data_IF_055692307930
#
_entry.id   IF_055692307930
#
_cell.length_a   1.000
_cell.length_b   1.000
_cell.length_c   1.000
_cell.angle_alpha   90.00
_cell.angle_beta   90.00
_cell.angle_gamma   90.00
#
_symmetry.space_group_name_H-M   'P 1'
#
loop_
_entity.id
_entity.type
_entity.pdbx_description
1 polymer ?
#
# COMPACT_ATOMS: atom_id res chain seq x y z
N UNK A 1 0.83 -21.02 40.10
CA UNK A 1 0.54 -21.72 38.84
C UNK A 1 0.82 -21.10 38.02
N UNK A 2 1.38 -22.03 37.00
CA UNK A 2 1.70 -21.67 35.39
C UNK A 2 0.25 -21.62 34.80
N UNK A 3 -0.16 -20.52 34.91
CA UNK A 3 -1.35 -20.27 34.07
C UNK A 3 -1.86 -21.65 32.65
N UNK A 4 -2.66 -22.21 32.38
CA UNK A 4 -3.03 -22.64 31.31
C UNK A 4 -2.78 -21.42 29.88
N UNK A 5 -1.61 -22.67 29.27
CA UNK A 5 -1.04 -21.51 27.97
C UNK A 5 -1.76 -22.85 26.72
N UNK A 6 -2.24 -22.26 25.73
CA UNK A 6 -2.78 -23.90 24.97
C UNK A 6 -1.72 -23.78 24.05
N UNK A 7 -0.99 -24.83 23.58
CA UNK A 7 -0.60 -25.40 22.89
C UNK A 7 -0.25 -24.91 21.56
N UNK A 8 1.12 -24.27 21.09
CA UNK A 8 1.11 -23.57 20.08
C UNK A 8 1.70 -24.36 19.21
N UNK A 9 1.67 -24.85 17.95
CA UNK A 9 2.19 -25.62 17.00
C UNK A 9 3.32 -25.39 16.08
N UNK A 10 4.04 -25.97 16.10
CA UNK A 10 5.39 -24.77 15.71
C UNK A 10 5.85 -25.64 14.62
N UNK A 11 6.23 -24.65 13.47
CA UNK A 11 6.61 -25.66 12.44
C UNK A 11 7.84 -25.65 11.68
N UNK A 12 7.97 -26.73 11.41
CA UNK A 12 9.72 -26.95 10.77
C UNK A 12 10.21 -26.27 9.68
N UNK A 13 9.28 -25.74 8.93
CA UNK A 13 9.72 -25.00 7.95
C UNK A 13 11.18 -23.92 8.27
N UNK A 14 11.91 -23.67 7.25
CA UNK A 14 13.28 -23.01 6.87
C UNK A 14 12.84 -20.98 6.98
N UNK A 15 10.88 -20.73 6.89
CA UNK A 15 11.02 -19.59 6.91
C UNK A 15 11.48 -18.52 7.60
N UNK A 16 12.23 -17.65 7.80
CA UNK A 16 12.16 -16.69 9.06
C UNK A 16 10.81 -15.68 8.97
N UNK A 17 10.79 -15.67 10.43
CA UNK A 17 9.28 -14.66 10.37
C UNK A 17 10.04 -13.19 9.85
N UNK A 18 9.17 -12.14 9.42
CA UNK A 18 9.95 -10.74 8.60
C UNK A 18 9.73 -10.16 10.32
N UNK A 19 10.41 -9.78 10.68
CA UNK A 19 10.73 -9.37 12.12
C UNK A 19 10.73 -7.65 11.90
N UNK A 20 11.09 -6.98 10.54
CA UNK A 20 11.23 -5.46 10.40
C UNK A 20 9.83 -5.08 9.92
N UNK A 21 8.80 -5.52 9.99
CA UNK A 21 7.42 -5.22 9.58
C UNK A 21 7.33 -4.22 9.56
N UNK A 22 7.62 -2.90 10.99
CA UNK A 22 7.56 -1.67 10.94
C UNK A 22 8.36 -0.81 9.95
N UNK A 23 9.48 -0.96 10.22
CA UNK A 23 10.84 -0.67 9.10
C UNK A 23 10.11 -0.27 7.83
N UNK A 24 9.60 -2.00 7.29
CA UNK A 24 8.97 -1.91 5.49
C UNK A 24 8.05 -1.15 5.49
N UNK A 25 7.10 -0.96 6.51
CA UNK A 25 5.86 -0.04 6.32
C UNK A 25 6.31 1.04 5.60
N UNK A 26 7.38 1.91 7.06
CA UNK A 26 8.10 3.37 6.82
C UNK A 26 8.71 3.30 5.62
N UNK A 27 8.96 2.30 5.08
CA UNK A 27 9.78 2.53 3.78
C UNK A 27 8.70 2.81 2.95
N UNK A 28 7.92 1.90 2.46
CA UNK A 28 6.64 2.07 1.61
C UNK A 28 6.33 3.47 1.49
N UNK A 29 5.92 3.80 3.02
CA UNK A 29 5.40 5.25 3.06
C UNK A 29 6.17 5.89 2.68
N UNK A 30 7.65 5.97 2.52
CA UNK A 30 8.21 7.15 2.10
C UNK A 30 8.26 7.26 0.88
N UNK A 31 7.95 5.89 0.09
CA UNK A 31 8.17 5.55 -1.63
C UNK A 31 6.84 6.04 -1.97
N UNK A 32 5.88 6.03 -1.36
CA UNK A 32 4.58 6.89 -1.96
C UNK A 32 4.82 7.93 -2.26
N UNK A 33 4.82 8.79 -0.49
CA UNK A 33 4.88 10.06 -0.76
C UNK A 33 5.73 11.06 -1.58
N UNK A 34 6.93 10.20 -1.76
CA UNK A 34 7.98 10.64 -3.02
C UNK A 34 7.16 10.37 -4.20
N UNK A 35 7.01 9.87 -4.71
CA UNK A 35 6.39 9.20 -5.83
C UNK A 35 4.99 10.94 -6.15
N UNK A 36 4.23 10.73 -4.71
CA UNK A 36 3.49 11.87 -5.22
C UNK A 36 3.86 13.16 -5.25
N UNK A 37 5.25 13.64 -4.78
CA UNK A 37 5.63 14.57 -4.96
C UNK A 37 5.84 15.28 -5.92
N UNK A 38 6.61 13.81 -6.84
CA UNK A 38 6.53 14.49 -8.47
C UNK A 38 5.49 15.12 -9.41
N UNK A 39 6.62 16.44 -10.25
CA UNK A 39 5.34 16.91 -10.78
C UNK A 39 4.53 15.80 -12.22
N UNK A 40 3.16 16.41 -12.29
CA UNK A 40 2.32 15.90 -12.71
C UNK A 40 1.93 14.45 -12.95
N UNK A 41 1.98 14.36 -11.68
CA UNK A 41 1.61 12.59 -11.37
C UNK A 41 0.38 12.64 -10.91
N UNK A 42 -0.95 11.92 -11.77
CA UNK A 42 -2.18 11.67 -11.25
C UNK A 42 -1.91 10.59 -10.17
N UNK A 43 -2.94 10.70 -9.64
CA UNK A 43 -3.48 9.18 -8.51
C UNK A 43 -4.75 8.90 -8.59
N UNK A 44 -4.91 7.83 -9.35
CA UNK A 44 -6.31 6.80 -9.35
C UNK A 44 -6.16 5.86 -7.71
N UNK A 45 -7.55 5.74 -7.97
CA UNK A 45 -8.22 4.45 -6.49
C UNK A 45 -8.63 3.59 -7.62
N UNK A 46 -8.34 2.36 -7.87
CA UNK A 46 -9.09 1.51 -8.38
C UNK A 46 -9.78 0.30 -7.26
N UNK A 47 -10.91 -0.12 -7.39
CA UNK A 47 -11.59 -0.93 -6.50
C UNK A 47 -11.67 -2.30 -7.17
N UNK A 48 -10.90 -3.75 -7.02
CA UNK A 48 -10.84 -4.38 -7.70
C UNK A 48 -11.35 -5.85 -6.75
N UNK A 49 -12.24 -6.09 -7.17
CA UNK A 49 -13.43 -7.55 -6.17
C UNK A 49 -12.37 -8.41 -6.46
N UNK A 50 -11.85 -8.74 -8.16
CA UNK A 50 -11.37 -10.25 -7.34
C UNK A 50 -10.39 -9.92 -8.69
N UNK A 51 -9.00 -10.72 -8.24
CA UNK A 51 -7.80 -10.58 -9.22
C UNK A 51 -6.92 -11.73 -8.77
N UNK A 52 -6.82 -12.17 -10.00
CA UNK A 52 -5.57 -13.44 -9.85
C UNK A 52 -3.71 -12.78 -9.95
N UNK A 53 -2.99 -13.19 -9.21
CA UNK A 53 -1.87 -12.25 -9.40
C UNK A 53 -1.20 -12.71 -10.81
N UNK A 54 -1.88 -13.57 -11.45
CA UNK A 54 -1.20 -13.17 -12.94
C UNK A 54 -2.01 -12.27 -13.53
N UNK A 55 -3.00 -11.65 -13.54
CA UNK A 55 -4.29 -10.62 -13.98
C UNK A 55 -2.48 -9.22 -13.46
N UNK A 56 -2.89 -9.38 -12.45
CA UNK A 56 -2.20 -7.98 -11.76
C UNK A 56 -0.73 -7.86 -12.43
N UNK A 57 -0.18 -9.00 -12.61
CA UNK A 57 1.19 -9.05 -13.19
C UNK A 57 0.97 -8.07 -14.88
N UNK A 58 0.18 -8.77 -15.27
CA UNK A 58 -0.25 -8.37 -16.99
C UNK A 58 0.12 -6.74 -16.49
N UNK A 59 -1.22 -6.61 -15.42
CA UNK A 59 -1.86 -5.19 -15.43
C UNK A 59 -0.44 -4.26 -15.18
N UNK A 60 0.43 -4.44 -14.22
CA UNK A 60 1.47 -3.64 -13.64
C UNK A 60 2.76 -3.77 -14.45
N UNK A 61 3.09 -5.03 -15.60
CA UNK A 61 4.12 -4.91 -16.30
C UNK A 61 3.64 -3.64 -17.82
N UNK A 62 2.05 -3.58 -18.21
CA UNK A 62 1.96 -3.09 -18.97
C UNK A 62 1.73 -1.36 -18.72
N UNK A 63 1.56 -1.10 -17.53
CA UNK A 63 2.09 0.49 -17.26
C UNK A 63 2.97 1.03 -16.88
N UNK A 64 3.96 -0.35 -16.43
CA UNK A 64 5.45 -0.24 -15.58
C UNK A 64 6.07 1.16 -16.17
N UNK A 65 6.34 1.56 -17.77
CA UNK A 65 6.33 2.63 -18.04
C UNK A 65 6.29 3.76 -17.84
N UNK A 66 5.01 4.05 -17.37
CA UNK A 66 3.98 5.03 -17.45
C UNK A 66 3.61 5.36 -15.93
N UNK A 67 3.83 4.37 -15.15
CA UNK A 67 3.05 4.42 -14.13
C UNK A 67 3.68 2.97 -13.25
N UNK A 68 3.15 3.32 -11.58
CA UNK A 68 3.79 2.35 -10.73
C UNK A 68 2.31 2.12 -9.89
N UNK A 69 1.84 0.48 -9.26
CA UNK A 69 0.83 0.48 -8.81
C UNK A 69 1.39 -0.06 -7.45
N UNK A 70 0.51 0.50 -6.43
CA UNK A 70 0.63 0.17 -5.01
C UNK A 70 -0.59 -0.44 -4.61
N UNK A 71 -0.43 -1.39 -4.12
CA UNK A 71 -0.86 -2.60 -3.46
C UNK A 71 -0.54 -2.80 -1.49
N UNK A 72 -1.55 -1.98 -0.76
CA UNK A 72 -1.35 -1.68 0.40
C UNK A 72 -2.10 -2.51 1.33
N UNK A 73 -2.31 -1.97 2.38
CA UNK A 73 -3.23 -2.07 3.53
C UNK A 73 -4.12 -0.28 3.84
N UNK A 74 -4.93 -0.21 3.60
CA UNK A 74 -5.70 0.89 3.57
C UNK A 74 -5.40 2.03 4.64
N UNK A 75 -5.19 1.91 5.78
CA UNK A 75 -4.81 2.36 6.83
C UNK A 75 -3.47 3.25 6.14
N UNK A 76 -2.58 2.22 5.86
CA UNK A 76 -1.11 2.85 5.25
C UNK A 76 -1.35 4.13 4.37
N UNK A 77 -1.90 3.68 2.81
CA UNK A 77 -2.66 4.18 1.91
C UNK A 77 -2.91 5.72 2.60
N UNK A 78 -3.93 5.79 3.54
CA UNK A 78 -4.74 6.60 4.21
C UNK A 78 -3.53 7.70 4.36
N UNK A 79 -2.46 7.26 5.47
CA UNK A 79 -1.63 7.91 5.98
C UNK A 79 -0.17 8.40 4.92
N UNK A 80 -0.10 7.76 3.81
CA UNK A 80 0.20 8.12 2.43
C UNK A 80 0.10 9.03 2.04
N UNK A 81 -1.28 9.53 1.53
CA UNK A 81 -1.93 10.39 1.18
C UNK A 81 -2.07 11.69 2.19
N UNK A 82 -2.42 11.92 3.33
CA UNK A 82 -3.26 12.63 4.27
C UNK A 82 -4.24 12.78 4.83
N UNK A 83 -4.78 12.18 6.07
CA UNK A 83 -6.11 12.26 6.61
C UNK A 83 -6.62 13.19 6.65
N UNK A 84 -6.27 13.91 6.89
CA UNK A 84 -6.55 15.61 6.67
C UNK A 84 -6.12 16.85 5.74
N UNK A 85 -6.81 17.68 6.17
CA UNK A 85 -6.28 19.19 4.88
C UNK A 85 -4.41 19.23 5.58
N UNK A 86 -4.65 19.21 6.77
CA UNK A 86 -3.51 19.92 7.28
C UNK A 86 -1.97 18.69 7.08
N UNK A 87 -2.50 17.76 6.85
CA UNK A 87 -1.19 16.28 6.69
C UNK A 87 -1.28 15.74 5.34
N UNK A 88 -1.70 16.62 4.50
CA UNK A 88 -2.13 16.65 2.81
C UNK A 88 -0.16 16.71 2.41
N UNK A 89 -0.01 15.69 1.35
CA UNK A 89 1.35 15.80 0.61
C UNK A 89 1.22 16.63 -0.76
N UNK A 90 -0.24 16.79 -1.37
CA UNK A 90 -0.80 17.63 -2.44
C UNK A 90 -1.75 17.99 -2.08
N UNK A 91 -2.21 19.22 -2.13
CA UNK A 91 -3.84 19.85 -2.13
C UNK A 91 -4.67 18.61 -2.92
N UNK A 92 -6.08 18.46 -2.37
CA UNK A 92 -7.15 17.82 -2.21
C UNK A 92 -6.71 16.05 -1.92
N UNK A 93 -5.56 15.56 -1.61
CA UNK A 93 -5.43 14.27 -1.52
C UNK A 93 -6.44 13.91 -0.78
N UNK A 94 -6.41 14.52 0.74
CA UNK A 94 -7.28 14.00 1.59
C UNK A 94 -8.36 13.52 1.41
N UNK A 95 -8.94 13.86 0.07
CA UNK A 95 -10.66 13.73 -0.52
C UNK A 95 -10.31 12.38 -0.83
N UNK A 96 -9.47 12.12 -1.54
CA UNK A 96 -9.28 10.59 -1.67
C UNK A 96 -9.25 9.95 -0.67
N UNK A 97 -8.48 10.30 0.05
CA UNK A 97 -8.09 8.98 1.50
C UNK A 97 -9.76 8.75 2.25
N UNK A 98 -10.68 9.22 2.07
CA UNK A 98 -11.40 9.70 2.70
C UNK A 98 -12.42 7.78 1.64
N UNK A 99 -12.39 7.72 0.94
CA UNK A 99 -12.79 6.30 0.23
C UNK A 99 -12.43 5.25 0.98
N UNK A 100 -13.69 3.93 0.90
CA UNK A 100 -13.22 3.06 2.04
C UNK A 100 -12.48 1.59 0.96
N UNK A 101 -12.54 1.56 -0.30
CA UNK A 101 -12.39 0.72 -1.23
C UNK A 101 -11.05 0.16 -0.95
N UNK A 102 -11.03 -1.33 -1.74
CA UNK A 102 -9.98 -1.63 -1.76
C UNK A 102 -9.01 -1.21 -2.31
N UNK A 103 -8.03 -0.30 -2.31
CA UNK A 103 -7.44 1.04 -2.72
C UNK A 103 -6.08 0.06 -3.34
N UNK A 104 -6.19 -0.30 -4.72
CA UNK A 104 -4.87 0.26 -5.54
C UNK A 104 -4.88 1.25 -5.82
N UNK A 105 -3.68 2.03 -5.38
CA UNK A 105 -2.77 3.41 -6.02
C UNK A 105 -2.64 3.41 -7.42
N UNK A 106 -2.84 3.50 -8.16
CA UNK A 106 -2.19 4.15 -9.90
C UNK A 106 -1.31 5.52 -9.56
N UNK A 107 -0.42 5.58 -9.79
CA UNK A 107 0.54 7.02 -9.92
C UNK A 107 0.88 6.32 -11.51
N UNK A 108 0.64 7.78 -12.23
CA UNK A 108 0.65 7.87 -13.48
C UNK A 108 1.25 9.10 -13.77
N UNK A 109 2.53 8.75 -14.81
CA UNK A 109 3.09 10.30 -15.21
C UNK A 109 2.86 10.05 -16.87
N UNK A 110 1.85 11.01 -16.82
CA UNK A 110 1.93 11.71 -18.24
C UNK A 110 3.13 12.30 -18.73
#
# INVERSE_FOLDING_TARGET
>A
MPKSKRNVKISLTKVKKKVNKKEMKDLKLLEIKKMIQIPNVYVYVLDIRTYSNNNLKVAIEHFKPNGKFFIGKNKLMKLALGINENNEVKPNMSKISEEKYNIFFFLLNI
#
